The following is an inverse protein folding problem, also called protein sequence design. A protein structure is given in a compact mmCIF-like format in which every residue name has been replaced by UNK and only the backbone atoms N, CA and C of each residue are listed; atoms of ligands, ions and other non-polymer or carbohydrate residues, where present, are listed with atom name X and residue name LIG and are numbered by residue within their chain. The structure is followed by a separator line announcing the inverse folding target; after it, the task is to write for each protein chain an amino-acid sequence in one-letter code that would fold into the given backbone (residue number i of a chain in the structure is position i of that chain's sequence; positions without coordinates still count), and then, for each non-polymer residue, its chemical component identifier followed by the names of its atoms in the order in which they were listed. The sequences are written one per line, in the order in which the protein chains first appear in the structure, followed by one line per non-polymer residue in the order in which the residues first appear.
data_IF_035686304371
#
_entry.id   IF_035686304371
#
_cell.length_a   1.000
_cell.length_b   1.000
_cell.length_c   1.000
_cell.angle_alpha   90.00
_cell.angle_beta   90.00
_cell.angle_gamma   90.00
#
_symmetry.space_group_name_H-M   'P 1'
#
loop_
_entity.id
_entity.type
_entity.pdbx_description
1 polymer ?
#
# COMPACT_ATOMS: atom_id res chain seq x y z
N UNK A 1 -72.02 8.30 13.07
CA UNK A 1 -70.40 8.42 12.79
C UNK A 1 -69.30 7.61 13.41
N UNK A 2 -68.75 7.01 12.58
CA UNK A 2 -67.61 6.72 12.79
C UNK A 2 -66.41 6.70 12.35
N UNK A 3 -65.42 6.89 12.84
CA UNK A 3 -63.73 7.85 13.28
C UNK A 3 -62.91 6.99 12.28
N UNK A 4 -62.25 6.86 11.21
CA UNK A 4 -61.21 6.23 11.05
C UNK A 4 -59.77 6.57 11.40
N UNK A 5 -59.43 6.45 12.50
CA UNK A 5 -57.70 6.35 12.50
C UNK A 5 -56.89 6.00 11.48
N UNK A 6 -56.66 6.95 10.69
CA UNK A 6 -55.63 6.42 10.09
C UNK A 6 -53.99 6.74 10.81
N UNK A 7 -53.22 5.60 10.65
CA UNK A 7 -52.28 4.90 11.05
C UNK A 7 -51.12 5.21 10.14
N UNK A 8 -50.31 6.44 10.21
CA UNK A 8 -49.43 6.84 9.20
C UNK A 8 -48.39 5.90 9.81
N UNK A 9 -47.52 5.10 8.78
CA UNK A 9 -45.98 4.00 9.07
C UNK A 9 -45.18 5.11 8.41
N UNK A 10 -44.20 5.40 9.49
CA UNK A 10 -43.26 6.12 9.41
C UNK A 10 -41.64 5.06 9.14
N UNK A 11 -42.20 4.95 7.33
CA UNK A 11 -40.57 3.55 7.54
C UNK A 11 -39.78 4.37 7.78
N UNK A 12 -38.78 4.16 8.64
CA UNK A 12 -37.04 4.39 9.02
C UNK A 12 -36.24 3.49 7.46
N UNK A 13 -35.84 4.34 6.64
CA UNK A 13 -35.10 3.94 5.46
C UNK A 13 -33.54 3.57 6.25
N UNK A 14 -33.18 2.42 6.59
CA UNK A 14 -31.82 2.31 7.00
C UNK A 14 -31.13 1.96 5.78
N UNK A 15 -30.02 3.36 5.65
CA UNK A 15 -29.11 2.96 4.76
C UNK A 15 -28.17 2.42 5.10
N UNK A 16 -27.68 1.01 4.94
CA UNK A 16 -26.67 0.17 5.27
C UNK A 16 -25.55 0.87 4.38
N UNK A 17 -24.93 1.66 5.23
CA UNK A 17 -23.47 2.17 4.57
C UNK A 17 -22.94 0.52 4.75
N UNK A 18 -22.62 -0.02 3.53
CA UNK A 18 -21.40 -1.22 3.41
C UNK A 18 -19.96 -0.50 3.38
N UNK A 19 -19.73 -0.87 4.60
CA UNK A 19 -18.42 -0.22 4.08
C UNK A 19 -17.62 -1.30 3.72
N UNK A 20 -17.19 -1.39 2.20
CA UNK A 20 -16.31 -2.18 1.78
C UNK A 20 -14.82 -2.76 2.37
N UNK A 21 -14.50 -3.66 2.35
CA UNK A 21 -13.14 -3.77 2.91
C UNK A 21 -12.01 -3.72 1.31
N UNK A 22 -10.44 -3.36 1.42
CA UNK A 22 -9.82 -3.13 0.75
C UNK A 22 -10.18 -4.41 -0.23
N UNK A 23 -9.75 -4.05 -1.32
CA UNK A 23 -9.66 -5.62 -2.41
C UNK A 23 -8.75 -5.32 -3.12
N UNK A 24 -8.32 -6.40 -3.49
CA UNK A 24 -7.35 -6.25 -4.79
C UNK A 24 -8.51 -7.14 -5.85
N UNK A 25 -8.74 -6.25 -6.77
CA UNK A 25 -9.26 -6.82 -8.05
C UNK A 25 -8.59 -7.26 -9.10
N UNK A 26 -7.14 -7.23 -9.11
CA UNK A 26 -6.04 -7.67 -10.20
C UNK A 26 -4.97 -7.51 -9.40
N UNK A 27 -3.78 -9.06 -9.32
CA UNK A 27 -2.25 -8.84 -9.31
C UNK A 27 -1.75 -9.87 -10.10
N UNK A 28 -0.84 -9.38 -10.98
CA UNK A 28 0.44 -9.69 -12.03
C UNK A 28 1.73 -9.49 -11.43
N UNK A 29 2.33 -10.84 -11.51
CA UNK A 29 3.53 -10.62 -11.14
C UNK A 29 4.88 -11.53 -12.42
N UNK A 30 5.63 -10.75 -12.76
CA UNK A 30 6.34 -11.65 -13.81
C UNK A 30 7.82 -11.54 -13.37
N UNK A 31 8.46 -11.99 -14.04
CA UNK A 31 10.54 -12.26 -14.22
C UNK A 31 10.62 -12.15 -15.72
N UNK A 32 11.24 -11.27 -16.32
CA UNK A 32 12.11 -11.21 -17.38
C UNK A 32 13.51 -10.66 -17.36
N UNK A 33 14.26 -11.41 -17.68
CA UNK A 33 15.85 -11.21 -17.54
C UNK A 33 16.59 -10.59 -16.18
N UNK A 34 16.10 -11.22 -15.07
CA UNK A 34 16.93 -11.05 -14.14
C UNK A 34 15.54 -10.19 -13.14
N UNK A 35 15.00 -9.63 -14.04
CA UNK A 35 13.77 -7.89 -13.13
C UNK A 35 12.61 -8.79 -12.69
N UNK A 36 11.88 -8.10 -12.00
CA UNK A 36 10.69 -8.35 -11.66
C UNK A 36 10.24 -7.49 -11.93
N UNK A 37 8.58 -8.19 -12.27
CA UNK A 37 7.86 -6.76 -12.32
C UNK A 37 6.44 -6.95 -11.90
N UNK A 38 5.60 -6.35 -10.94
CA UNK A 38 4.25 -6.44 -10.25
C UNK A 38 3.71 -5.13 -10.89
N UNK A 39 2.35 -5.19 -10.86
CA UNK A 39 1.42 -4.87 -11.00
C UNK A 39 0.07 -5.58 -10.33
N UNK A 40 -0.57 -3.78 -9.74
CA UNK A 40 -1.81 -4.36 -8.83
C UNK A 40 -2.72 -3.42 -9.01
N UNK A 41 -4.35 -3.61 -9.08
CA UNK A 41 -4.95 -2.39 -8.90
C UNK A 41 -6.14 -2.89 -7.70
N UNK A 42 -6.34 -2.41 -6.61
CA UNK A 42 -7.12 -2.06 -5.55
C UNK A 42 -7.92 -1.13 -5.63
N UNK A 43 -9.00 -1.17 -4.64
CA UNK A 43 -10.21 -0.44 -4.97
C UNK A 43 -9.77 -0.20 -3.08
N UNK A 44 -10.07 1.09 -2.53
CA UNK A 44 -9.72 1.62 -0.83
C UNK A 44 -11.20 2.35 -0.86
N UNK A 45 -11.86 2.38 0.68
CA UNK A 45 -12.86 3.20 0.77
C UNK A 45 -12.28 4.63 1.66
N UNK A 46 -11.68 5.09 1.27
CA UNK A 46 -11.14 6.66 1.54
C UNK A 46 -10.63 7.42 0.43
N UNK A 47 -10.25 8.79 0.50
CA UNK A 47 -9.99 9.73 -0.22
C UNK A 47 -8.96 9.76 -0.63
N UNK A 48 -8.68 10.00 -2.43
CA UNK A 48 -6.75 10.26 -2.71
C UNK A 48 -6.09 10.60 -1.49
N UNK A 49 -6.26 12.09 -1.52
CA UNK A 49 -5.27 12.75 -0.59
C UNK A 49 -5.07 12.17 0.80
N UNK A 50 -6.28 11.29 1.63
CA UNK A 50 -5.71 10.54 2.76
C UNK A 50 -5.13 8.98 2.48
N UNK A 51 -5.45 8.35 1.43
CA UNK A 51 -3.88 7.38 0.84
C UNK A 51 -2.97 8.14 0.53
N UNK A 52 -2.77 8.90 -0.44
CA UNK A 52 -1.40 9.76 -0.72
C UNK A 52 -0.27 10.08 0.41
N UNK A 53 -0.90 11.17 1.71
CA UNK A 53 -0.72 11.14 2.97
C UNK A 53 -0.37 10.33 3.49
N UNK A 54 -1.07 8.96 3.54
CA UNK A 54 -0.63 7.39 4.04
C UNK A 54 1.00 7.05 3.43
N UNK A 55 0.41 7.09 1.95
CA UNK A 55 2.06 6.83 1.46
C UNK A 55 3.29 7.33 1.58
N UNK A 56 3.17 8.41 1.21
CA UNK A 56 4.19 9.68 1.75
C UNK A 56 4.64 9.89 3.18
N UNK A 57 4.43 9.52 4.25
CA UNK A 57 4.19 9.62 5.75
C UNK A 57 5.64 8.57 5.93
N UNK A 58 6.75 8.94 5.87
CA UNK A 58 8.08 8.02 6.47
C UNK A 58 8.51 8.94 7.59
N UNK A 59 8.26 9.72 7.83
CA UNK A 59 8.93 10.68 9.39
C UNK A 59 8.37 9.07 10.50
N UNK A 60 9.30 9.37 11.35
CA UNK A 60 9.24 8.83 12.79
C UNK A 60 8.75 7.20 12.69
N UNK A 61 9.28 6.44 11.48
CA UNK A 61 8.91 5.21 11.36
C UNK A 61 7.73 5.25 10.95
N UNK A 62 6.86 5.70 10.44
CA UNK A 62 5.43 5.65 10.29
C UNK A 62 4.84 5.04 9.03
N UNK A 63 6.23 4.98 8.10
CA UNK A 63 6.14 4.12 7.28
C UNK A 63 5.93 2.18 7.22
N UNK A 64 6.25 1.98 8.51
CA UNK A 64 5.96 0.98 9.04
C UNK A 64 4.65 0.31 9.67
N UNK A 65 3.69 1.32 9.47
CA UNK A 65 2.20 0.79 9.64
C UNK A 65 1.86 0.47 8.57
N UNK A 66 2.19 0.78 7.66
CA UNK A 66 1.84 -0.16 5.92
C UNK A 66 1.84 -1.32 6.25
N UNK A 67 3.40 -2.00 6.27
CA UNK A 67 3.94 -3.35 6.11
C UNK A 67 4.65 -3.55 7.28
N UNK A 68 4.54 -4.55 7.95
CA UNK A 68 5.49 -4.48 9.58
C UNK A 68 6.63 -5.21 9.20
N UNK A 69 7.09 -5.53 7.75
CA UNK A 69 8.69 -5.77 6.89
C UNK A 69 9.27 -4.46 7.40
N UNK A 70 8.83 -3.22 7.06
CA UNK A 70 9.38 -2.39 7.29
C UNK A 70 10.10 -1.94 9.27
N UNK A 71 11.38 -1.17 9.76
CA UNK A 71 12.19 -1.83 10.77
C UNK A 71 12.30 0.09 10.71
N UNK A 72 12.60 0.87 9.52
CA UNK A 72 12.72 1.90 9.65
C UNK A 72 12.30 2.67 8.60
N UNK A 73 12.07 3.96 8.45
CA UNK A 73 11.59 4.95 7.71
C UNK A 73 11.89 6.39 8.08
N UNK A 74 12.60 7.03 7.31
CA UNK A 74 12.53 8.47 7.70
C UNK A 74 13.04 9.31 6.14
N UNK A 75 12.85 10.43 5.80
CA UNK A 75 13.35 11.16 5.26
C UNK A 75 14.76 11.71 5.55
N UNK A 76 15.02 11.72 4.03
CA UNK A 76 16.90 12.49 4.07
C UNK A 76 17.14 13.25 3.55
N UNK A 77 17.86 14.50 3.61
CA UNK A 77 18.59 15.56 3.06
C UNK A 77 17.92 15.33 1.12
N UNK A 78 17.37 16.49 0.98
CA UNK A 78 16.68 16.57 -0.75
C UNK A 78 18.15 16.34 -1.71
N UNK A 79 17.40 15.73 -2.67
CA UNK A 79 18.78 15.96 -4.06
C UNK A 79 18.87 17.37 -4.20
N UNK A 80 20.16 17.81 -5.18
CA UNK A 80 20.02 18.94 -5.39
C UNK A 80 19.67 19.70 -6.17
N UNK A 81 18.55 19.23 -6.74
CA UNK A 81 17.21 19.65 -7.44
C UNK A 81 15.75 19.75 -6.60
N UNK A 82 16.56 19.68 -5.01
CA UNK A 82 15.51 19.76 -4.25
C UNK A 82 13.58 18.60 -4.39
N UNK A 83 14.25 17.31 -5.01
CA UNK A 83 13.57 16.26 -4.61
C UNK A 83 13.79 15.32 -3.85
N UNK A 84 13.10 15.02 -2.99
CA UNK A 84 12.91 14.54 -1.74
C UNK A 84 13.46 13.22 -2.05
N UNK A 85 14.11 12.66 -0.97
CA UNK A 85 14.76 11.43 -0.62
C UNK A 85 14.40 10.63 0.58
N UNK A 86 13.97 9.01 0.68
CA UNK A 86 13.39 8.87 1.93
C UNK A 86 14.68 7.51 1.77
N UNK A 87 14.68 7.15 3.28
CA UNK A 87 15.71 5.79 3.52
C UNK A 87 14.33 5.11 3.96
N UNK A 88 14.50 3.13 3.43
CA UNK A 88 13.44 2.26 4.33
C UNK A 88 14.52 1.31 4.47
N UNK A 89 14.53 0.87 5.85
CA UNK A 89 14.90 -0.34 6.14
C UNK A 89 14.02 -1.85 6.56
N UNK A 90 13.91 -2.74 5.80
CA UNK A 90 12.83 -3.69 5.72
C UNK A 90 13.50 -5.17 5.96
N UNK A 91 12.98 -5.61 7.08
CA UNK A 91 13.15 -7.43 7.41
C UNK A 91 12.23 -8.16 6.17
N UNK A 92 12.89 -9.20 5.39
CA UNK A 92 12.33 -10.40 4.16
C UNK A 92 12.65 -11.58 4.55
N UNK A 93 11.98 -12.22 4.86
CA UNK A 93 12.37 -13.69 5.00
C UNK A 93 11.63 -14.70 3.76
N UNK A 94 12.66 -15.67 3.33
CA UNK A 94 12.15 -16.58 2.41
C UNK A 94 12.79 -17.70 3.35
N UNK A 95 11.46 -18.34 3.34
CA UNK A 95 11.27 -19.80 4.30
C UNK A 95 11.95 -20.05 5.68
N UNK A 96 13.18 -19.62 5.90
CA UNK A 96 14.33 -19.92 7.14
C UNK A 96 15.30 -19.05 6.72
N UNK A 97 15.02 -18.08 6.13
CA UNK A 97 16.03 -16.94 5.57
C UNK A 97 15.81 -16.09 5.30
N UNK A 98 15.56 -15.00 6.23
CA UNK A 98 15.71 -13.97 6.76
C UNK A 98 16.83 -13.03 6.12
N UNK A 99 16.50 -11.58 5.27
CA UNK A 99 17.16 -11.09 5.21
C UNK A 99 17.16 -9.13 5.35
N UNK A 100 17.75 -8.67 6.10
CA UNK A 100 17.48 -7.32 5.60
C UNK A 100 17.81 -6.00 4.47
N UNK A 101 16.97 -5.62 4.03
CA UNK A 101 16.94 -4.85 2.94
C UNK A 101 16.83 -3.96 2.91
N UNK A 102 17.53 -2.73 2.73
CA UNK A 102 17.73 -1.70 2.44
C UNK A 102 17.46 -0.63 1.70
N UNK A 103 16.88 0.48 1.17
CA UNK A 103 16.45 1.32 0.37
C UNK A 103 16.74 2.75 0.49
N UNK A 104 17.16 3.70 -0.27
CA UNK A 104 17.65 5.16 -0.56
C UNK A 104 16.60 5.07 -1.75
N UNK A 105 15.66 6.04 -1.56
CA UNK A 105 14.96 6.25 -2.67
C UNK A 105 14.42 7.82 -2.76
N UNK A 106 14.89 8.50 -4.03
CA UNK A 106 14.20 9.53 -4.97
C UNK A 106 12.75 9.55 -4.74
N UNK A 107 12.00 10.39 -4.06
CA UNK A 107 10.05 10.24 -3.96
C UNK A 107 9.58 11.26 -5.30
N UNK A 108 9.28 11.24 -6.10
CA UNK A 108 8.76 12.44 -7.03
C UNK A 108 7.19 12.05 -7.17
N UNK A 109 6.29 13.21 -6.82
CA UNK A 109 5.10 12.94 -6.32
C UNK A 109 4.28 14.52 -7.42
N UNK A 110 2.92 13.90 -7.84
CA UNK A 110 1.96 15.44 -7.94
C UNK A 110 0.44 14.78 -7.20
N UNK A 111 0.83 15.56 -6.09
CA UNK A 111 -0.12 15.31 -4.81
C UNK A 111 -1.73 15.32 -5.99
N UNK A 112 -2.68 15.04 -5.31
CA UNK A 112 -2.88 13.40 -4.28
C UNK A 112 -2.91 12.06 -5.07
N UNK A 113 -2.36 12.54 -6.34
CA UNK A 113 -2.96 11.48 -7.50
C UNK A 113 -1.57 10.30 -7.87
N UNK A 114 -0.61 11.48 -8.04
CA UNK A 114 0.60 10.26 -8.19
C UNK A 114 1.81 10.50 -7.35
N UNK A 115 2.25 8.88 -6.83
CA UNK A 115 3.85 8.68 -6.42
C UNK A 115 4.58 8.22 -7.14
N UNK A 116 5.68 8.00 -7.18
CA UNK A 116 7.09 7.81 -8.02
C UNK A 116 8.13 7.24 -7.17
N UNK A 117 8.46 6.09 -6.85
CA UNK A 117 9.61 6.30 -6.01
C UNK A 117 10.77 5.36 -7.09
N UNK A 118 12.02 5.83 -6.85
CA UNK A 118 13.23 5.07 -7.69
C UNK A 118 14.42 5.12 -6.75
N UNK A 119 14.76 3.97 -6.72
CA UNK A 119 15.64 3.49 -6.08
C UNK A 119 17.24 3.92 -6.44
N UNK A 120 17.70 4.82 -5.31
CA UNK A 120 19.79 5.05 -5.47
C UNK A 120 20.11 3.83 -5.55
N UNK A 121 21.56 3.22 -6.20
CA UNK A 121 21.82 1.84 -5.78
C UNK A 121 22.85 2.24 -4.99
N UNK A 122 22.92 3.41 -4.18
CA UNK A 122 24.18 3.94 -3.33
C UNK A 122 23.28 3.58 -1.99
N UNK A 123 23.78 2.45 -1.11
CA UNK A 123 22.82 2.28 -0.05
C UNK A 123 21.53 1.35 0.30
N UNK A 124 21.77 0.70 -1.20
CA UNK A 124 20.53 -0.19 -1.40
C UNK A 124 20.63 -1.60 -1.92
N UNK A 125 20.19 -2.65 -1.85
CA UNK A 125 20.74 -3.81 -1.89
C UNK A 125 19.52 -4.44 -3.25
N UNK A 126 19.54 -3.28 -4.01
CA UNK A 126 18.52 -3.15 -5.61
C UNK A 126 19.90 -3.07 -6.51
N UNK A 127 19.93 -2.75 -7.76
CA UNK A 127 20.65 -2.60 -9.07
C UNK A 127 19.89 -1.25 -9.25
N UNK A 128 18.35 -1.87 -9.63
CA UNK A 128 17.50 -0.92 -9.68
C UNK A 128 16.12 -1.31 -9.46
N UNK A 129 15.40 -0.40 -8.80
CA UNK A 129 13.85 -0.92 -8.20
C UNK A 129 13.39 0.84 -8.43
N UNK A 130 12.16 0.79 -9.22
CA UNK A 130 11.20 1.94 -9.15
C UNK A 130 9.94 1.29 -9.11
N UNK A 131 9.07 2.39 -8.53
CA UNK A 131 7.67 2.07 -7.72
C UNK A 131 6.92 3.02 -8.10
N UNK A 132 5.31 2.54 -8.36
CA UNK A 132 4.64 3.92 -9.00
C UNK A 132 3.35 3.91 -8.36
N UNK A 133 2.41 4.87 -7.82
CA UNK A 133 1.05 4.84 -7.18
C UNK A 133 0.61 6.16 -8.39
N UNK A 134 -0.63 5.47 -8.82
CA UNK A 134 -1.75 6.26 -9.49
C UNK A 134 -2.96 5.94 -8.23
N UNK A 135 -3.54 7.12 -7.94
CA UNK A 135 -4.57 7.56 -7.16
C UNK A 135 -5.86 8.12 -7.83
N UNK A 136 -6.86 6.89 -8.65
CA UNK A 136 -8.18 7.74 -9.07
C UNK A 136 -9.12 7.60 -8.12
N UNK A 137 -9.77 9.15 -8.49
CA UNK A 137 -10.97 9.13 -7.69
C UNK A 137 -11.75 8.75 -8.14
N UNK A 138 -12.71 7.71 -7.29
CA UNK A 138 -13.72 7.85 -7.77
C UNK A 138 -15.00 7.80 -6.51
N UNK A 139 -15.80 8.80 -6.63
CA UNK A 139 -16.53 9.13 -6.32
C UNK A 139 -15.78 9.84 -4.27
N UNK A 140 -16.12 9.16 -3.02
CA UNK A 140 -15.25 9.09 -2.19
C UNK A 140 -14.53 7.73 -2.01
N UNK A 141 -14.10 7.13 -2.47
CA UNK A 141 -13.23 6.12 -2.58
C UNK A 141 -12.27 6.39 -3.83
N UNK A 142 -11.40 5.23 -3.80
CA UNK A 142 -10.01 5.29 -4.74
C UNK A 142 -9.68 4.28 -4.99
N UNK A 143 -9.75 4.26 -6.30
CA UNK A 143 -8.78 2.95 -7.48
C UNK A 143 -7.31 3.61 -7.14
N UNK A 144 -6.90 2.54 -6.69
CA UNK A 144 -5.22 2.61 -6.56
C UNK A 144 -4.69 1.69 -7.67
N UNK A 145 -3.87 1.97 -8.47
CA UNK A 145 -2.64 0.92 -9.11
C UNK A 145 -1.63 1.27 -8.92
N UNK A 146 -1.06 0.12 -8.57
CA UNK A 146 0.39 -0.08 -8.32
C UNK A 146 1.37 -0.62 -9.46
N UNK A 147 2.51 0.01 -9.29
CA UNK A 147 3.45 -1.03 -10.34
C UNK A 147 4.82 -1.12 -9.82
N UNK A 148 5.17 -2.03 -9.82
CA UNK A 148 6.77 -2.34 -9.13
C UNK A 148 7.56 -2.88 -10.24
N UNK A 149 8.63 -2.29 -10.50
CA UNK A 149 10.25 -2.50 -11.39
C UNK A 149 11.04 -3.18 -10.52
N UNK A 150 11.91 -4.14 -10.30
CA UNK A 150 12.70 -4.30 -9.33
C UNK A 150 14.14 -5.46 -9.89
N UNK A 151 15.34 -4.65 -9.83
CA UNK A 151 16.08 -5.98 -10.03
C UNK A 151 17.22 -5.94 -8.75
N UNK A 152 16.92 -6.82 -7.81
CA UNK A 152 17.87 -7.26 -6.69
C UNK A 152 19.23 -7.09 -6.74
N UNK A 153 20.22 -6.99 -6.14
CA UNK A 153 21.23 -7.23 -5.84
C UNK A 153 21.84 -7.95 -4.74
N UNK A 154 21.18 -9.10 -4.68
CA UNK A 154 21.36 -9.98 -3.94
C UNK A 154 20.56 -11.64 -4.85
N UNK A 155 20.92 -12.81 -4.73
CA UNK A 155 20.51 -13.99 -5.01
C UNK A 155 19.27 -14.37 -4.94
N UNK A 156 18.64 -14.32 -5.87
CA UNK A 156 17.48 -15.13 -5.55
C UNK A 156 16.93 -16.22 -6.60
N UNK A 157 16.83 -17.42 -5.61
CA UNK A 157 16.69 -18.48 -6.83
C UNK A 157 15.77 -18.68 -7.45
N UNK A 158 16.47 -19.35 -8.86
CA UNK A 158 15.56 -19.09 -10.42
C UNK A 158 14.59 -19.49 -10.61
N UNK A 159 14.60 -21.00 -9.74
CA UNK A 159 12.80 -21.72 -9.97
C UNK A 159 11.63 -21.42 -8.68
N UNK A 160 12.48 -21.68 -7.54
CA UNK A 160 11.46 -20.89 -6.43
C UNK A 160 10.77 -18.99 -6.25
N UNK A 161 12.29 -18.99 -6.65
CA UNK A 161 11.77 -16.75 -6.83
C UNK A 161 10.84 -16.33 -7.29
N UNK A 162 10.73 -16.63 -8.53
CA UNK A 162 8.94 -16.20 -8.96
C UNK A 162 7.73 -16.43 -8.45
N UNK A 163 7.61 -17.83 -8.17
CA UNK A 163 6.72 -18.56 -7.50
C UNK A 163 7.01 -17.53 -5.79
N UNK A 164 7.89 -18.14 -5.21
CA UNK A 164 7.97 -17.48 -3.19
C UNK A 164 7.33 -15.74 -3.78
N UNK A 165 7.91 -15.08 -4.50
CA UNK A 165 7.66 -13.73 -4.64
C UNK A 165 6.08 -13.31 -4.73
N UNK A 166 5.93 -14.00 -6.04
CA UNK A 166 4.37 -13.76 -6.40
C UNK A 166 3.17 -14.36 -4.41
N UNK A 167 3.69 -15.20 -4.18
CA UNK A 167 2.76 -15.31 -3.39
C UNK A 167 2.92 -14.69 -1.97
N UNK A 168 4.33 -14.17 -1.71
CA UNK A 168 4.57 -13.69 -0.75
C UNK A 168 4.16 -11.61 -1.07
N UNK A 169 4.01 -11.44 -2.69
CA UNK A 169 3.62 -10.14 -2.91
C UNK A 169 2.14 -10.50 -2.78
N UNK A 170 1.32 -11.43 -3.00
CA UNK A 170 -0.16 -11.51 -2.90
C UNK A 170 -0.34 -11.42 -1.52
N UNK A 171 -0.31 -11.73 -0.56
CA UNK A 171 -0.30 -12.08 0.78
C UNK A 171 0.20 -11.42 1.34
N UNK A 172 1.43 -10.45 1.24
CA UNK A 172 1.80 -9.19 1.96
C UNK A 172 0.56 -7.92 1.26
N UNK A 173 0.93 -7.90 -0.16
CA UNK A 173 -0.09 -6.92 -0.72
C UNK A 173 -1.68 -6.41 -0.24
N UNK A 174 -2.69 -7.89 -0.17
CA UNK A 174 -3.96 -7.38 0.43
C UNK A 174 -3.52 -6.75 1.59
N UNK A 175 -2.72 -7.39 2.71
CA UNK A 175 -2.37 -6.73 4.27
C UNK A 175 -2.18 -5.02 4.40
N UNK A 176 -1.77 -4.74 3.40
CA UNK A 176 -0.62 -3.28 3.23
C UNK A 176 -1.82 -2.69 2.44
N UNK A 177 -2.63 -3.11 1.40
CA UNK A 177 -4.07 -2.43 1.11
C UNK A 177 -4.83 -2.07 2.21
N UNK A 178 -4.93 -3.02 3.08
CA UNK A 178 -5.87 -3.01 3.89
C UNK A 178 -5.90 -2.17 5.21
N UNK A 179 -4.23 -2.07 5.22
CA UNK A 179 -3.70 -1.05 6.33
C UNK A 179 -3.64 0.07 6.00
N UNK A 180 -3.21 0.74 4.49
CA UNK A 180 -3.56 2.02 4.02
C UNK A 180 -5.06 2.55 3.67
N UNK A 181 -5.69 1.68 3.63
CA UNK A 181 -7.44 2.11 3.91
C UNK A 181 -7.60 2.08 5.25
N UNK A 182 -7.31 1.74 5.90
CA UNK A 182 -7.58 1.86 7.34
C UNK A 182 -6.96 3.18 7.99
N UNK A 183 -5.94 3.34 7.77
CA UNK A 183 -5.15 4.69 7.86
C UNK A 183 -5.84 5.60 7.35
N UNK A 184 -6.10 5.63 5.99
CA UNK A 184 -6.50 6.61 5.32
C UNK A 184 -8.14 7.19 5.76
N UNK A 185 -8.84 6.01 6.29
CA UNK A 185 -9.98 6.45 6.82
C UNK A 185 -10.10 7.23 7.97
N UNK A 186 -8.97 6.59 9.01
CA UNK A 186 -9.03 7.23 9.96
C UNK A 186 -8.29 8.76 9.91
N UNK A 187 -7.62 9.43 9.09
CA UNK A 187 -7.28 10.90 8.65
C UNK A 187 -8.68 10.92 7.99
N UNK A 188 -9.43 10.58 7.28
CA UNK A 188 -10.63 11.38 6.12
C UNK A 188 -12.28 11.13 7.83
N UNK A 189 -12.04 10.97 8.84
CA UNK A 189 -12.63 10.63 9.89
C UNK A 189 -13.73 9.69 10.09
N UNK A 190 -13.24 8.60 9.11
CA UNK A 190 -14.74 7.64 9.08
C UNK A 190 -14.45 6.58 9.83
N UNK A 191 -15.60 5.61 9.92
CA UNK A 191 -15.22 4.62 10.64
C UNK A 191 -14.42 3.40 10.68
N UNK A 192 -13.65 3.10 11.57
CA UNK A 192 -12.36 1.83 11.25
C UNK A 192 -12.88 0.99 11.73
N UNK A 193 -12.97 -0.52 11.15
CA UNK A 193 -13.32 -1.69 12.19
C UNK A 193 -11.79 -2.16 12.34
N UNK A 194 -11.51 -2.50 13.49
CA UNK A 194 -10.49 -3.05 14.28
C UNK A 194 -9.90 -4.50 13.41
N UNK A 195 -8.30 -4.16 13.03
CA UNK A 195 -7.95 -5.02 12.17
C UNK A 195 -7.93 -6.67 12.77
N UNK A 196 -7.86 -7.70 12.24
CA UNK A 196 -7.75 -8.58 13.22
C UNK A 196 -6.39 -9.03 13.81
N UNK A 197 -6.27 -9.85 14.77
CA UNK A 197 -4.75 -9.91 15.61
C UNK A 197 -4.16 -10.73 14.49
N UNK A 198 -2.83 -9.87 14.25
CA UNK A 198 -1.79 -10.70 13.64
C UNK A 198 -1.77 -12.06 14.00
N UNK A 199 -1.63 -13.08 13.49
CA UNK A 199 -0.97 -14.07 14.07
C UNK A 199 0.11 -14.41 14.89
N UNK A 200 0.38 -14.62 15.73
CA UNK A 200 2.08 -14.77 16.67
C UNK A 200 2.87 -15.70 15.54
N UNK A 201 4.17 -14.88 15.51
CA UNK A 201 5.60 -15.32 15.43
C UNK A 201 5.51 -16.98 15.53
#
# INVERSE_FOLDING_TARGET
MRQRHAIVALGALVVSAFGGAATIDHMDATRQRGRYFLQAEAWLAATPESIYAVLTDFDDNRYARIFRGYQESRYLEPDADGTPRVYTRMEGCAMWHCMTLERTERLETKAPYWIKSTTLPEGSNFKYSTSEWVLERDGENTRMIYKLEMEPDFFVPPVLGPWYLKRTLAQGGLRAVTRIERLARELDGRPVEPLPPLPSR
#
